data_IF_240997113024
#
_entry.id   IF_240997113024
#
_cell.length_a   1.000
_cell.length_b   1.000
_cell.length_c   1.000
_cell.angle_alpha   90.00
_cell.angle_beta   90.00
_cell.angle_gamma   90.00
#
_symmetry.space_group_name_H-M   'P 1'
#
loop_
_entity.id
_entity.type
_entity.pdbx_description
1 polymer ?
#
# COMPACT_ATOMS: atom_id res chain seq x y z
N UNK A 1 -31.11 24.87 -17.30
CA UNK A 1 -30.12 24.97 -15.99
C UNK A 1 -30.11 23.28 -15.34
N UNK A 2 -29.27 22.57 -15.79
CA UNK A 2 -28.88 21.18 -15.80
C UNK A 2 -27.85 21.52 -14.61
N UNK A 3 -28.46 20.69 -13.36
CA UNK A 3 -27.58 20.34 -12.28
C UNK A 3 -26.34 19.61 -12.80
N UNK A 4 -25.19 20.27 -12.73
CA UNK A 4 -23.91 20.22 -13.40
C UNK A 4 -22.90 19.69 -11.96
N UNK A 5 -23.69 19.65 -10.71
CA UNK A 5 -23.40 18.90 -9.30
C UNK A 5 -22.86 17.45 -9.99
N UNK A 6 -21.45 17.00 -9.47
CA UNK A 6 -21.21 15.24 -9.54
C UNK A 6 -22.12 14.55 -8.81
N UNK A 7 -22.83 13.54 -9.40
CA UNK A 7 -23.88 12.59 -8.49
C UNK A 7 -22.66 11.99 -7.14
N UNK A 8 -23.10 12.09 -6.24
CA UNK A 8 -21.97 11.64 -5.13
C UNK A 8 -21.09 10.86 -5.51
N UNK A 9 -21.24 9.92 -6.61
CA UNK A 9 -20.35 8.91 -6.90
C UNK A 9 -19.11 9.21 -7.62
N UNK A 10 -18.96 10.46 -7.87
CA UNK A 10 -18.18 11.20 -8.95
C UNK A 10 -17.89 12.42 -8.53
N UNK A 11 -17.68 13.13 -7.06
CA UNK A 11 -17.34 14.23 -6.45
C UNK A 11 -16.03 13.59 -6.29
N UNK A 12 -14.95 14.83 -6.26
CA UNK A 12 -13.45 14.25 -6.13
C UNK A 12 -13.02 13.56 -5.01
N UNK A 13 -13.78 13.51 -3.70
CA UNK A 13 -13.40 13.16 -2.52
C UNK A 13 -13.68 11.96 -2.40
N UNK A 14 -15.15 11.74 -2.80
CA UNK A 14 -15.44 10.19 -3.06
C UNK A 14 -14.92 8.84 -4.10
N UNK A 15 -14.00 10.26 -5.01
CA UNK A 15 -13.38 9.14 -6.34
C UNK A 15 -12.02 9.11 -5.82
N UNK A 16 -10.79 9.52 -4.63
CA UNK A 16 -10.09 9.40 -4.11
C UNK A 16 -10.09 8.42 -3.24
N UNK A 17 -11.05 7.94 -2.38
CA UNK A 17 -11.46 7.29 -1.08
C UNK A 17 -11.90 5.81 -1.89
N UNK A 18 -12.37 5.76 -2.86
CA UNK A 18 -12.81 4.66 -3.72
C UNK A 18 -11.76 4.02 -4.29
N UNK A 19 -10.45 4.93 -4.94
CA UNK A 19 -9.04 4.07 -5.56
C UNK A 19 -8.53 3.97 -4.32
N UNK A 20 -8.16 4.27 -2.99
CA UNK A 20 -7.42 4.25 -1.91
C UNK A 20 -8.07 2.83 -1.40
N UNK A 21 -9.09 2.98 -0.94
CA UNK A 21 -9.96 1.31 -0.84
C UNK A 21 -9.54 0.45 -1.43
N UNK A 22 -9.82 0.89 -2.55
CA UNK A 22 -9.67 -1.09 -3.91
C UNK A 22 -8.01 -1.24 -3.67
N UNK A 23 -7.25 -0.38 -3.35
CA UNK A 23 -5.62 -0.46 -3.63
C UNK A 23 -5.47 -1.01 -2.53
N UNK A 24 -6.05 -0.85 -1.43
CA UNK A 24 -6.02 -1.38 0.51
C UNK A 24 -6.44 -3.19 0.49
N UNK A 25 -7.64 -3.07 -0.38
CA UNK A 25 -8.16 -4.51 -0.31
C UNK A 25 -6.90 -4.91 -1.72
N UNK A 26 -6.51 -4.59 -2.57
CA UNK A 26 -5.57 -5.23 -3.27
C UNK A 26 -4.41 -5.81 -2.63
N UNK A 27 -3.76 -5.11 -1.75
CA UNK A 27 -2.66 -5.47 -1.35
C UNK A 27 -2.78 -6.29 -0.30
N UNK A 28 -3.98 -6.55 0.35
CA UNK A 28 -4.43 -7.73 1.32
C UNK A 28 -4.97 -8.70 0.47
N UNK A 29 -5.48 -8.86 -0.62
CA UNK A 29 -5.59 -9.79 -1.80
C UNK A 29 -4.17 -10.90 -1.86
N UNK A 30 -3.19 -9.80 -2.10
CA UNK A 30 -2.13 -10.61 -2.60
C UNK A 30 -1.42 -11.26 -1.50
N UNK A 31 -1.59 -11.39 -0.50
CA UNK A 31 -0.97 -11.95 0.21
C UNK A 31 -1.80 -13.53 1.44
N UNK A 32 -3.06 -13.54 0.47
CA UNK A 32 -4.12 -14.42 0.52
C UNK A 32 -3.65 -16.11 0.30
N UNK A 33 -3.82 -17.06 1.10
CA UNK A 33 -3.16 -18.54 0.45
C UNK A 33 -1.83 -18.52 0.91
N UNK A 34 -1.36 -17.81 1.83
CA UNK A 34 0.90 -18.03 1.68
C UNK A 34 0.84 -18.10 2.58
N UNK A 35 2.03 -19.03 3.26
CA UNK A 35 2.99 -19.72 4.35
C UNK A 35 3.13 -18.11 5.20
N UNK A 36 3.09 -18.70 6.27
CA UNK A 36 4.08 -17.61 7.41
C UNK A 36 5.47 -17.65 6.28
N UNK A 37 6.26 -18.37 5.76
CA UNK A 37 7.45 -18.31 5.11
C UNK A 37 7.49 -17.26 3.92
N UNK A 38 6.72 -17.82 3.66
CA UNK A 38 6.31 -16.72 1.98
C UNK A 38 5.95 -15.40 2.20
N UNK A 39 5.29 -15.28 3.34
CA UNK A 39 4.79 -13.99 3.34
C UNK A 39 6.40 -13.41 3.82
N UNK A 40 7.23 -13.81 4.74
CA UNK A 40 8.39 -12.80 4.98
C UNK A 40 9.54 -13.09 4.59
N UNK A 41 10.13 -14.31 3.58
CA UNK A 41 11.35 -14.22 2.86
C UNK A 41 11.61 -13.65 1.69
N UNK A 42 12.36 -12.74 1.76
CA UNK A 42 12.98 -11.34 0.89
C UNK A 42 13.39 -12.06 -0.40
N UNK A 43 12.55 -11.62 -1.45
CA UNK A 43 12.43 -11.81 -3.11
C UNK A 43 13.52 -11.00 -3.66
N UNK A 44 13.97 -9.87 -3.55
CA UNK A 44 15.11 -8.90 -3.78
C UNK A 44 16.06 -8.46 -2.81
N UNK A 45 17.51 -8.24 -3.78
CA UNK A 45 18.41 -7.77 -2.97
C UNK A 45 18.57 -6.58 -1.94
N UNK A 46 17.10 -6.00 -1.94
CA UNK A 46 16.78 -5.15 -1.46
C UNK A 46 15.76 -5.43 0.08
N UNK A 47 15.83 -6.84 0.21
CA UNK A 47 14.86 -7.30 1.75
C UNK A 47 13.35 -7.33 1.43
N UNK A 48 12.89 -6.82 0.17
CA UNK A 48 11.77 -6.81 -0.05
C UNK A 48 10.82 -7.98 0.02
N UNK A 49 9.69 -8.04 1.10
CA UNK A 49 8.73 -9.29 1.64
C UNK A 49 7.60 -8.83 1.31
N UNK A 50 6.32 -9.94 1.57
CA UNK A 50 5.28 -9.37 1.59
C UNK A 50 4.55 -8.67 2.39
N UNK A 51 4.90 -9.12 3.68
CA UNK A 51 4.49 -8.75 4.97
C UNK A 51 4.82 -7.39 5.58
N UNK A 52 6.16 -7.63 5.28
CA UNK A 52 7.46 -6.33 5.69
C UNK A 52 6.78 -5.22 5.04
N UNK A 53 5.91 -5.02 3.52
CA UNK A 53 5.23 -4.29 2.49
C UNK A 53 4.01 -3.72 3.43
N UNK A 54 3.18 -5.01 4.16
CA UNK A 54 1.95 -4.30 4.62
C UNK A 54 2.52 -3.77 6.10
N UNK A 55 3.22 -3.89 6.72
CA UNK A 55 3.68 -3.05 8.31
C UNK A 55 4.02 -1.62 8.07
N UNK A 56 4.60 -1.52 6.98
CA UNK A 56 5.16 -0.23 6.33
C UNK A 56 4.18 0.65 5.75
N UNK A 57 3.16 -0.18 4.98
CA UNK A 57 1.64 0.89 4.76
C UNK A 57 0.93 1.25 6.09
N UNK A 58 1.31 0.05 6.79
CA UNK A 58 0.08 0.56 8.08
C UNK A 58 0.89 1.77 8.82
N UNK A 59 2.37 1.57 9.35
CA UNK A 59 2.89 2.82 9.74
C UNK A 59 2.90 4.27 8.73
N UNK A 60 2.68 4.16 7.34
CA UNK A 60 2.64 5.08 6.45
C UNK A 60 1.35 5.80 6.53
N UNK A 61 0.36 4.45 6.45
CA UNK A 61 -0.77 5.26 6.54
C UNK A 61 -1.53 5.83 8.00
N UNK A 62 -1.08 5.14 9.10
CA UNK A 62 -1.04 5.93 10.15
C UNK A 62 -0.63 7.23 10.73
N UNK A 63 0.77 7.61 10.03
CA UNK A 63 0.83 8.79 10.11
C UNK A 63 0.93 9.92 9.31
N UNK A 64 0.27 9.32 8.24
CA UNK A 64 -0.46 10.54 7.14
C UNK A 64 -1.40 11.03 7.59
N UNK A 65 -2.17 9.61 7.78
CA UNK A 65 -3.95 10.12 7.93
C UNK A 65 -4.10 10.55 9.56
N UNK A 66 -3.31 10.06 10.54
CA UNK A 66 -3.36 10.03 12.43
C UNK A 66 -2.44 10.95 12.72
N UNK A 67 -1.20 10.90 12.51
CA UNK A 67 -0.49 11.74 13.23
C UNK A 67 -0.13 13.46 12.53
N UNK A 68 -0.10 13.39 10.99
CA UNK A 68 -0.19 15.08 10.25
C UNK A 68 -1.23 15.40 10.44
N UNK A 69 -2.17 14.83 10.64
CA UNK A 69 -3.49 15.16 10.77
C UNK A 69 -4.05 15.49 12.56
N UNK A 70 -3.23 15.54 13.54
CA UNK A 70 -3.58 15.49 14.55
C UNK A 70 -4.88 14.47 15.20
N UNK A 71 -5.01 12.86 14.51
CA UNK A 71 -6.03 12.21 14.80
C UNK A 71 -4.85 11.16 14.93
N UNK A 72 -4.37 10.74 15.90
CA UNK A 72 -3.25 9.35 16.31
C UNK A 72 -4.33 8.33 16.46
N UNK A 73 -4.16 7.23 15.49
CA UNK A 73 -4.74 5.76 16.10
C UNK A 73 -4.39 5.11 17.10
N UNK A 74 -5.14 4.86 17.77
CA UNK A 74 -5.29 4.62 19.24
C UNK A 74 -3.86 2.80 19.09
N UNK A 75 -3.77 2.66 20.16
CA UNK A 75 -3.02 1.63 20.80
C UNK A 75 -1.96 0.89 19.37
N UNK A 76 -1.70 1.74 19.06
CA UNK A 76 -0.44 1.56 17.93
C UNK A 76 1.08 0.50 18.82
N UNK A 77 1.26 -0.25 17.87
CA UNK A 77 2.22 -1.01 18.08
C UNK A 77 3.79 -0.32 18.40
N UNK A 78 4.31 -1.09 19.56
CA UNK A 78 5.90 -0.70 20.32
C UNK A 78 7.06 0.19 18.81
N UNK A 79 7.01 -0.68 17.60
CA UNK A 79 7.34 -0.31 16.85
C UNK A 79 6.97 0.87 15.93
N UNK A 80 6.22 1.06 16.15
CA UNK A 80 5.62 2.36 15.26
C UNK A 80 5.71 3.66 16.39
N UNK A 81 5.63 3.60 17.70
CA UNK A 81 6.27 4.47 18.49
C UNK A 81 7.96 4.88 18.23
N UNK A 82 8.10 3.97 18.48
CA UNK A 82 10.21 3.93 17.71
C UNK A 82 9.98 4.73 16.59
N UNK A 83 9.52 4.25 15.49
CA UNK A 83 9.21 5.20 14.14
C UNK A 83 8.83 6.59 14.27
N UNK A 84 7.64 6.58 15.18
CA UNK A 84 7.90 8.51 15.51
C UNK A 84 8.91 8.94 16.27
N UNK A 85 9.37 8.18 17.24
CA UNK A 85 10.29 9.02 17.86
C UNK A 85 11.73 8.52 16.98
N UNK A 86 11.58 8.94 16.38
CA UNK A 86 13.15 8.37 15.14
C UNK A 86 14.01 7.50 15.54
N UNK A 87 13.48 6.68 16.86
CA UNK A 87 14.68 5.32 17.24
C UNK A 87 13.99 4.23 17.12
N UNK A 88 13.81 3.77 15.77
CA UNK A 88 13.42 2.46 15.24
C UNK A 88 14.64 2.69 13.95
N UNK A 89 15.10 1.24 13.81
CA UNK A 89 16.34 1.08 13.02
C UNK A 89 15.66 1.57 11.48
N UNK A 90 16.75 1.82 11.01
CA UNK A 90 16.41 1.71 9.09
C UNK A 90 15.88 0.35 9.11
N UNK A 91 14.62 0.62 7.89
CA UNK A 91 13.53 -0.70 7.24
C UNK A 91 12.99 -1.38 8.36
N UNK A 92 13.11 -1.08 9.53
CA UNK A 92 12.52 -1.60 11.17
C UNK A 92 11.05 -1.75 10.89
N UNK A 93 10.84 -0.65 10.32
CA UNK A 93 9.00 -1.23 9.40
C UNK A 93 8.71 -1.62 8.38
N UNK A 94 9.65 -2.16 7.49
CA UNK A 94 9.73 -3.54 6.43
C UNK A 94 10.27 -4.40 7.00
N UNK A 95 10.46 -4.53 7.90
CA UNK A 95 10.58 -5.99 8.65
C UNK A 95 9.73 -6.60 9.64
N UNK A 96 9.06 -7.84 9.69
CA UNK A 96 8.29 -8.57 10.48
C UNK A 96 9.09 -8.96 11.26
N UNK A 97 9.42 -8.84 12.63
CA UNK A 97 10.09 -10.13 13.41
C UNK A 97 9.35 -11.14 13.95
N UNK A 98 9.65 -12.21 14.00
CA UNK A 98 9.46 -13.50 14.54
C UNK A 98 7.96 -13.32 15.50
N UNK A 99 8.19 -12.63 16.52
CA UNK A 99 7.44 -12.29 17.47
C UNK A 99 5.87 -11.73 16.74
N UNK A 100 6.24 -10.92 15.89
CA UNK A 100 4.72 -9.93 15.10
C UNK A 100 4.59 -11.36 14.25
N UNK A 101 3.27 -11.43 14.53
CA UNK A 101 2.61 -12.40 13.88
C UNK A 101 1.70 -11.71 12.43
N UNK A 102 1.56 -12.48 11.05
CA UNK A 102 0.89 -12.41 10.28
C UNK A 102 -0.46 -11.87 10.26
N UNK A 103 -1.15 -12.73 11.18
CA UNK A 103 -2.18 -11.84 11.55
C UNK A 103 -2.72 -10.77 12.41
N UNK A 104 -1.77 -10.06 13.10
CA UNK A 104 -1.35 -9.52 13.94
C UNK A 104 -1.30 -7.73 13.09
N UNK A 105 -0.15 -8.04 11.91
CA UNK A 105 0.47 -7.34 10.95
C UNK A 105 -1.04 -6.61 10.06
N UNK A 106 -2.08 -8.01 9.63
CA UNK A 106 -2.87 -7.71 8.95
C UNK A 106 -4.00 -6.98 9.27
N UNK A 107 -4.39 -7.03 10.60
CA UNK A 107 -5.54 -6.48 11.92
C UNK A 107 -4.88 -5.28 12.04
N UNK A 108 -3.83 -5.16 12.12
CA UNK A 108 -3.13 -3.49 12.10
C UNK A 108 -3.71 -2.82 10.95
N UNK A 109 -3.22 -3.48 9.68
CA UNK A 109 -3.34 -2.69 8.72
C UNK A 109 -4.95 -1.97 8.05
N UNK A 110 -5.66 -3.13 8.38
CA UNK A 110 -6.86 -2.97 8.46
C UNK A 110 -7.61 -1.85 9.53
N UNK A 111 -7.41 -1.85 10.50
CA UNK A 111 -7.89 -1.17 11.82
C UNK A 111 -7.15 0.53 11.11
N UNK A 112 -5.83 0.54 11.22
CA UNK A 112 -5.53 2.06 10.43
C UNK A 112 -6.23 1.91 9.42
N UNK A 113 -6.48 1.54 8.41
CA UNK A 113 -7.44 1.74 7.12
C UNK A 113 -8.90 2.06 7.58
N UNK A 114 -9.72 1.69 8.93
CA UNK A 114 -10.78 2.20 9.45
C UNK A 114 -10.71 3.21 9.81
N UNK A 115 -9.77 3.61 10.56
CA UNK A 115 -9.46 5.08 11.69
C UNK A 115 -9.08 5.95 10.34
N UNK A 116 -8.82 5.72 9.14
CA UNK A 116 -7.87 6.78 8.15
C UNK A 116 -9.55 6.75 7.23
N UNK A 117 -10.35 6.01 7.26
CA UNK A 117 -11.17 6.78 6.47
C UNK A 117 -12.45 7.42 7.03
N UNK A 118 -12.09 7.05 8.69
CA UNK A 118 -13.33 7.73 9.51
C UNK A 118 -13.04 9.42 9.39
N UNK A 119 -11.42 9.20 9.56
CA UNK A 119 -10.90 10.90 9.54
C UNK A 119 -10.68 11.77 8.25
N UNK A 120 -10.99 10.74 6.73
CA UNK A 120 -11.20 11.30 6.02
C UNK A 120 -12.52 11.40 5.33
N UNK A 121 -13.43 10.82 5.68
CA UNK A 121 -15.03 11.12 6.00
C UNK A 121 -15.31 12.35 6.64
N UNK A 122 -14.87 12.52 8.05
CA UNK A 122 -14.96 13.86 8.65
C UNK A 122 -14.22 15.35 8.09
N UNK A 123 -13.29 15.06 7.53
CA UNK A 123 -12.67 16.07 7.01
C UNK A 123 -12.47 16.52 5.37
N UNK A 124 -12.71 18.15 5.46
CA UNK A 124 -12.75 18.77 4.10
C UNK A 124 -11.38 18.12 3.33
N UNK A 125 -11.32 17.87 2.08
CA UNK A 125 -10.14 18.11 1.19
C UNK A 125 -9.04 19.27 1.00
N UNK A 126 -9.52 20.62 1.69
CA UNK A 126 -8.98 21.25 2.18
C UNK A 126 -8.31 21.80 3.56
N UNK A 127 -8.69 20.88 4.57
CA UNK A 127 -8.20 20.47 5.90
C UNK A 127 -7.02 20.39 5.64
N UNK A 128 -5.98 20.94 6.61
CA UNK A 128 -4.62 20.99 6.08
C UNK A 128 -4.18 20.24 7.95
N UNK A 129 -2.68 19.27 7.31
CA UNK A 129 -1.97 18.84 8.19
C UNK A 129 -0.51 19.11 8.23
N UNK A 130 0.54 18.66 9.29
CA UNK A 130 2.06 18.82 9.29
C UNK A 130 2.72 17.51 8.94
N UNK A 131 3.46 17.61 7.90
CA UNK A 131 4.07 16.78 7.66
C UNK A 131 5.74 16.25 7.98
N UNK A 132 6.15 16.43 8.83
CA UNK A 132 7.77 17.04 9.47
C UNK A 132 8.50 16.55 8.54
N UNK A 133 8.69 15.01 7.87
CA UNK A 133 9.83 14.79 7.21
C UNK A 133 9.74 15.19 5.77
N UNK A 134 8.70 16.17 5.09
CA UNK A 134 8.41 16.99 3.89
C UNK A 134 9.49 18.25 4.22
N UNK A 135 9.93 18.53 5.49
CA UNK A 135 10.57 19.66 5.23
C UNK A 135 9.65 21.21 5.40
N UNK A 136 10.30 21.64 5.01
CA UNK A 136 9.17 23.36 4.95
C UNK A 136 8.13 23.23 4.08
N UNK A 137 8.12 21.85 2.81
CA UNK A 137 6.59 21.68 2.16
C UNK A 137 5.80 20.88 3.22
N UNK A 138 5.99 20.38 4.42
CA UNK A 138 6.02 19.70 5.08
C UNK A 138 4.74 20.70 5.48
N UNK A 139 4.30 21.89 5.71
CA UNK A 139 3.38 22.57 6.75
C UNK A 139 2.25 22.73 5.97
N UNK A 140 0.46 22.84 6.40
CA UNK A 140 -0.20 23.14 6.15
C UNK A 140 -0.83 22.26 4.48
N UNK A 141 -0.45 20.89 4.55
CA UNK A 141 -0.51 20.26 4.19
C UNK A 141 -1.98 19.94 3.70
N UNK A 142 -2.59 20.01 2.82
CA UNK A 142 -4.03 20.14 2.28
C UNK A 142 -4.78 18.22 2.32
N UNK A 143 -5.37 17.64 2.93
CA UNK A 143 -5.81 16.31 2.72
C UNK A 143 -5.96 15.73 1.25
N UNK A 144 -6.24 16.67 0.52
CA UNK A 144 -6.07 16.68 -1.21
C UNK A 144 -4.68 15.69 -1.37
N UNK A 145 -3.56 16.75 -1.20
CA UNK A 145 -2.26 16.06 -1.17
C UNK A 145 -2.26 14.99 -0.60
N UNK A 146 -2.08 14.90 0.79
CA UNK A 146 -1.74 13.44 1.46
C UNK A 146 -2.99 12.22 0.81
N UNK A 147 -4.00 12.53 0.85
CA UNK A 147 -4.61 11.37 -0.62
C UNK A 147 -4.10 10.65 -1.64
N UNK A 148 -3.59 11.69 -2.50
CA UNK A 148 -3.07 11.60 -3.54
C UNK A 148 -1.23 11.26 -3.17
N UNK A 149 -0.80 11.29 -2.65
CA UNK A 149 0.65 10.95 -1.93
C UNK A 149 0.32 9.30 -1.59
N UNK A 150 -1.05 8.68 -0.42
CA UNK A 150 -0.85 7.66 -0.29
C UNK A 150 -1.72 7.04 -1.49
N UNK A 151 -2.17 7.08 -1.81
CA UNK A 151 -2.92 6.63 -3.29
C UNK A 151 -1.08 6.10 -3.96
N UNK A 152 -0.58 6.99 -4.26
CA UNK A 152 0.26 6.80 -5.01
C UNK A 152 2.09 5.76 -4.51
N UNK A 153 1.77 6.10 -3.54
CA UNK A 153 2.75 5.18 -2.71
C UNK A 153 2.16 3.66 -2.29
N UNK A 154 0.67 3.24 -1.68
CA UNK A 154 -0.03 2.51 -1.56
C UNK A 154 0.14 1.37 -2.99
N UNK A 155 -0.04 1.92 -4.36
CA UNK A 155 -0.18 1.96 -5.68
C UNK A 155 1.59 0.96 -5.94
N UNK A 156 2.51 1.66 -5.76
CA UNK A 156 3.59 1.22 -6.10
C UNK A 156 4.34 0.24 -5.30
N UNK A 157 3.64 -0.01 -3.64
CA UNK A 157 4.01 -1.31 -2.87
C UNK A 157 3.19 -2.31 -3.81
N UNK A 158 2.42 -1.71 -4.24
CA UNK A 158 1.21 -2.74 -4.39
C UNK A 158 1.91 -3.43 -5.91
N UNK A 159 2.72 -2.65 -7.04
CA UNK A 159 3.04 -3.45 -7.68
C UNK A 159 4.61 -4.00 -7.26
N UNK A 160 5.06 -4.09 -6.49
CA UNK A 160 6.58 -4.72 -5.84
C UNK A 160 5.60 -6.22 -5.68
N UNK A 161 4.82 -5.51 -4.64
CA UNK A 161 3.40 -6.91 -4.16
C UNK A 161 3.38 -8.10 -5.18
N UNK A 162 2.90 -7.63 -6.40
CA UNK A 162 2.80 -8.29 -8.02
C UNK A 162 4.04 -9.01 -8.24
N UNK A 163 5.01 -8.31 -8.30
CA UNK A 163 6.64 -9.03 -8.47
C UNK A 163 7.17 -10.03 -7.99
N UNK A 164 6.87 -9.59 -6.76
CA UNK A 164 7.28 -10.35 -5.53
C UNK A 164 6.39 -11.79 -5.21
N UNK A 165 4.74 -11.94 -5.47
CA UNK A 165 3.72 -12.61 -5.89
C UNK A 165 4.17 -13.58 -6.41
N UNK A 166 4.45 -13.02 -7.96
CA UNK A 166 4.86 -14.04 -9.15
C UNK A 166 5.76 -14.46 -8.95
N UNK A 167 6.97 -14.58 -8.13
CA UNK A 167 8.28 -15.10 -7.68
C UNK A 167 7.98 -15.87 -6.53
N UNK A 168 6.98 -16.42 -6.35
CA UNK A 168 6.60 -17.18 -5.14
C UNK A 168 5.65 -18.01 -5.65
N UNK A 169 4.64 -18.02 -6.58
CA UNK A 169 3.60 -18.74 -7.07
C UNK A 169 3.30 -18.46 -8.59
N UNK A 170 4.01 -17.56 -8.77
CA UNK A 170 3.53 -17.17 -10.39
C UNK A 170 2.16 -16.49 -10.50
N UNK A 171 1.05 -16.09 -9.30
CA UNK A 171 0.46 -15.82 -9.08
C UNK A 171 0.17 -13.56 -9.20
N UNK A 172 -0.44 -13.26 -10.00
CA UNK A 172 -0.37 -11.60 -10.31
C UNK A 172 -1.54 -11.12 -10.58
N UNK A 173 -1.26 -9.71 -10.44
CA UNK A 173 -2.93 -9.12 -10.70
C UNK A 173 -3.60 -7.70 -10.18
N UNK A 174 -4.17 -6.93 -10.88
CA UNK A 174 -5.08 -5.77 -10.25
C UNK A 174 -5.46 -5.79 -8.89
N UNK A 175 -6.70 -6.49 -8.88
CA UNK A 175 -7.09 -6.84 -7.73
C UNK A 175 -7.97 -8.28 -7.76
N UNK A 176 -8.76 -8.60 -6.67
CA UNK A 176 -9.96 -9.70 -6.40
C UNK A 176 -10.36 -9.47 -7.86
N UNK A 177 -10.64 -10.92 -8.87
CA UNK A 177 -11.41 -10.85 -9.71
C UNK A 177 -10.71 -10.32 -11.58
N UNK A 178 -9.83 -9.43 -10.84
CA UNK A 178 -9.48 -8.68 -11.91
C UNK A 178 -7.86 -8.56 -11.92
N UNK A 179 -7.33 -9.65 -13.24
CA UNK A 179 -6.18 -9.89 -13.03
C UNK A 179 -5.29 -8.57 -13.77
N UNK A 180 -6.27 -7.90 -15.09
CA UNK A 180 -5.78 -7.23 -16.06
C UNK A 180 -4.33 -7.53 -16.45
N UNK A 181 -4.43 -9.10 -16.57
CA UNK A 181 -3.08 -9.80 -17.51
C UNK A 181 -4.28 -10.41 -18.53
N UNK A 182 -3.20 -10.88 -20.18
CA UNK A 182 -3.84 -11.90 -20.95
C UNK A 182 -4.65 -13.12 -20.42
N UNK A 183 -5.41 -13.57 -20.66
CA UNK A 183 -5.74 -14.98 -20.63
C UNK A 183 -5.03 -16.27 -21.00
N UNK A 184 -3.92 -16.06 -21.08
CA UNK A 184 -3.28 -17.08 -22.09
C UNK A 184 -2.69 -18.16 -20.79
N UNK A 185 -3.00 -19.13 -21.01
CA UNK A 185 -2.56 -20.49 -20.03
C UNK A 185 -0.93 -20.85 -20.30
N UNK A 186 -0.50 -21.62 -19.43
CA UNK A 186 1.24 -21.65 -19.26
C UNK A 186 1.81 -21.98 -20.41
N UNK A 187 1.65 -23.03 -20.99
CA UNK A 187 2.13 -22.72 -22.66
C UNK A 187 2.47 -21.21 -23.28
N UNK A 188 1.29 -20.47 -23.27
CA UNK A 188 1.18 -18.90 -23.85
C UNK A 188 2.35 -18.04 -23.46
N UNK A 189 2.04 -18.14 -21.92
CA UNK A 189 3.08 -17.24 -21.21
C UNK A 189 4.62 -17.71 -21.22
N UNK A 190 4.88 -19.25 -21.53
CA UNK A 190 6.22 -19.61 -21.47
C UNK A 190 6.36 -19.16 -22.91
N UNK A 191 6.19 -19.58 -23.96
CA UNK A 191 6.35 -18.78 -25.35
C UNK A 191 6.27 -17.66 -25.63
N UNK A 192 5.82 -16.38 -25.03
CA UNK A 192 5.81 -15.41 -24.88
C UNK A 192 7.19 -14.77 -24.00
N UNK A 193 7.51 -15.40 -22.55
CA UNK A 193 8.90 -15.12 -22.11
C UNK A 193 9.71 -15.43 -23.04
N UNK A 194 9.89 -16.39 -23.30
CA UNK A 194 10.79 -16.78 -24.35
C UNK A 194 11.29 -15.72 -25.73
N UNK A 195 9.89 -15.43 -26.05
CA UNK A 195 9.63 -14.43 -27.28
C UNK A 195 10.48 -12.86 -27.01
N UNK A 196 10.32 -12.44 -25.38
CA UNK A 196 10.45 -11.41 -24.70
C UNK A 196 12.56 -11.34 -24.11
N UNK A 197 12.77 -12.68 -24.20
CA UNK A 197 14.18 -12.61 -23.75
C UNK A 197 15.05 -12.62 -24.63
N UNK A 198 14.78 -13.57 -26.35
CA UNK A 198 15.08 -13.83 -27.37
C UNK A 198 15.24 -11.80 -27.72
N UNK A 199 14.58 -11.14 -27.69
CA UNK A 199 14.29 -9.89 -27.95
C UNK A 199 15.63 -9.13 -27.09
N UNK A 200 15.62 -8.81 -26.20
CA UNK A 200 16.89 -8.76 -25.53
C UNK A 200 17.92 -9.50 -25.30
N UNK A 201 17.81 -10.90 -25.71
CA UNK A 201 19.37 -10.88 -26.39
C UNK A 201 19.98 -10.63 -27.45
N UNK A 202 19.50 -9.79 -28.35
CA UNK A 202 19.64 -9.51 -29.53
C UNK A 202 20.65 -7.71 -29.06
N UNK A 203 20.78 -7.04 -27.15
CA UNK A 203 21.56 -6.50 -27.43
C UNK A 203 22.65 -6.88 -26.07
N UNK A 204 22.57 -8.35 -26.26
CA UNK A 204 23.54 -8.31 -25.57
C UNK A 204 25.03 -8.51 -26.21
#
# INVERSE_FOLDING_TARGET
>A
MTDTRPTQANDPKSVLQRYFRSIRDAVLWKLEGLSEHDLRRPLTATGTNLLGVVKHLAGTEAGYFGDCLGRPVPDMPGWYVALVAEELEDNGDMWATPEESSEEILALYRRVGEHSDAVIDELGLDATGTVPWWGERGRDVPLHLLLVHMIAETNRHAGHLDIVRELIDESAGLRDGVSNLPDGDARWWADYRTRVQAAADEFA
#
